data_IF_824830837123
#
_entry.id   IF_824830837123
#
_cell.length_a   1.000
_cell.length_b   1.000
_cell.length_c   1.000
_cell.angle_alpha   90.00
_cell.angle_beta   90.00
_cell.angle_gamma   90.00
#
_symmetry.space_group_name_H-M   'P 1'
#
loop_
_entity.id
_entity.type
_entity.pdbx_description
1 polymer ?
#
# COMPACT_ATOMS: atom_id res chain seq x y z
N UNK A 1 9.85 -0.35 30.83
CA UNK A 1 9.87 0.39 29.43
C UNK A 1 8.17 0.58 29.03
N UNK A 2 8.05 1.56 28.27
CA UNK A 2 6.42 1.74 28.05
C UNK A 2 6.30 0.82 27.42
N UNK A 3 5.44 0.15 27.02
CA UNK A 3 4.58 -1.23 26.33
C UNK A 3 4.51 -0.23 24.82
N UNK A 4 4.97 -0.46 23.82
CA UNK A 4 4.85 0.10 22.49
C UNK A 4 2.90 0.13 22.22
N UNK A 5 2.50 0.71 21.90
CA UNK A 5 0.87 0.08 21.15
C UNK A 5 1.34 0.27 19.43
N UNK A 6 0.49 -0.40 19.05
CA UNK A 6 0.28 -1.02 17.38
C UNK A 6 -1.26 -0.99 17.31
N UNK A 7 -1.87 0.12 16.40
CA UNK A 7 -2.63 0.03 15.78
C UNK A 7 -2.82 -0.22 14.35
N UNK A 8 -3.50 -1.00 13.68
CA UNK A 8 -3.68 -1.84 12.69
C UNK A 8 -4.93 -1.11 11.77
N UNK A 9 -4.07 -0.21 10.78
CA UNK A 9 -5.20 -0.31 9.75
C UNK A 9 -5.49 -0.90 8.30
N UNK A 10 -6.67 -0.86 7.58
CA UNK A 10 -6.56 -1.26 6.53
C UNK A 10 -7.19 -0.83 5.61
N UNK A 11 -7.25 -1.27 4.09
CA UNK A 11 -7.87 -1.58 3.08
C UNK A 11 -8.82 -2.06 3.47
N UNK A 12 -10.24 -1.40 3.02
CA UNK A 12 -11.89 -2.54 3.26
C UNK A 12 -11.87 -3.44 2.25
N UNK A 13 -10.96 -3.26 0.60
CA UNK A 13 -11.11 -4.56 0.18
C UNK A 13 -10.47 -5.90 0.37
N UNK A 14 -11.43 -6.88 0.22
CA UNK A 14 -11.39 -8.17 1.03
C UNK A 14 -10.00 -8.59 1.20
N UNK A 15 -9.41 -8.97 0.38
CA UNK A 15 -7.61 -9.14 -0.02
C UNK A 15 -6.69 -8.40 1.11
N UNK A 16 -6.88 -7.12 1.25
CA UNK A 16 -6.38 -6.41 2.33
C UNK A 16 -6.72 -6.48 3.71
N UNK A 17 -7.98 -6.53 3.65
CA UNK A 17 -8.27 -7.49 5.12
C UNK A 17 -8.07 -8.73 6.05
N UNK A 18 -7.52 -9.53 4.65
CA UNK A 18 -7.47 -11.20 4.94
C UNK A 18 -5.88 -10.85 5.19
N UNK A 19 -4.94 -9.87 4.81
CA UNK A 19 -3.98 -9.84 5.13
C UNK A 19 -3.28 -8.87 6.17
N UNK A 20 -4.68 -7.98 6.94
CA UNK A 20 -4.17 -7.12 8.27
C UNK A 20 -4.88 -8.31 9.20
N UNK A 21 -5.34 -9.21 8.78
CA UNK A 21 -6.17 -9.88 9.81
C UNK A 21 -5.44 -11.14 10.32
N UNK A 22 -4.41 -11.78 9.28
CA UNK A 22 -3.24 -12.60 9.66
C UNK A 22 -1.88 -12.38 10.11
N UNK A 23 -2.07 -10.89 10.87
CA UNK A 23 -1.33 -10.51 11.80
C UNK A 23 -2.17 -10.25 12.89
N UNK A 24 -3.04 -9.21 12.92
CA UNK A 24 -4.05 -8.26 13.83
C UNK A 24 -4.55 -9.76 14.92
N UNK A 25 -4.78 -10.45 14.08
CA UNK A 25 -5.74 -11.58 14.92
C UNK A 25 -4.41 -12.65 15.94
N UNK A 26 -3.23 -12.84 15.47
CA UNK A 26 -2.45 -13.48 16.05
C UNK A 26 -1.79 -12.30 17.69
N UNK A 27 -2.07 -11.22 17.23
CA UNK A 27 -1.56 -10.39 18.11
C UNK A 27 -2.66 -10.06 18.88
N UNK A 28 -3.90 -9.86 18.53
CA UNK A 28 -5.10 -9.73 19.46
C UNK A 28 -5.39 -8.44 19.32
N UNK A 29 -5.42 -7.72 18.17
CA UNK A 29 -5.17 -6.42 18.07
C UNK A 29 -6.56 -6.56 17.05
N UNK A 30 -7.29 -5.08 17.09
CA UNK A 30 -8.56 -4.65 16.09
C UNK A 30 -7.99 -4.34 15.05
N UNK A 31 -8.64 -4.39 13.91
CA UNK A 31 -7.89 -4.25 12.48
C UNK A 31 -9.36 -3.06 11.73
N UNK A 32 -8.80 -1.46 11.96
CA UNK A 32 -9.79 -0.83 11.14
C UNK A 32 -9.65 -0.44 10.32
N UNK A 33 -10.76 -0.29 9.22
CA UNK A 33 -11.17 -0.35 7.78
C UNK A 33 -11.40 1.43 7.61
N UNK A 34 -10.24 1.93 6.49
CA UNK A 34 -10.41 3.14 5.72
C UNK A 34 -10.56 2.62 4.34
N UNK A 35 -11.38 3.22 3.24
CA UNK A 35 -11.69 3.22 2.19
C UNK A 35 -10.40 4.03 1.23
N UNK A 36 -10.09 4.89 1.74
CA UNK A 36 -9.22 5.94 1.65
C UNK A 36 -7.60 5.17 1.42
N UNK A 37 -7.99 3.76 1.81
CA UNK A 37 -6.44 2.77 1.86
C UNK A 37 -6.58 2.03 0.17
N UNK A 38 -7.62 2.20 -0.23
CA UNK A 38 -7.76 1.01 -1.94
C UNK A 38 -6.93 1.48 -2.93
N UNK A 39 -6.90 -0.09 -3.27
CA UNK A 39 -5.77 0.68 -4.42
C UNK A 39 -5.73 1.51 -5.58
N UNK A 40 -5.42 1.70 -6.17
CA UNK A 40 -5.35 2.84 -7.37
C UNK A 40 -6.47 2.50 -8.07
N UNK A 41 -7.79 2.85 -8.53
CA UNK A 41 -9.13 2.64 -9.72
C UNK A 41 -8.56 2.36 -10.84
N UNK A 42 -8.82 1.24 -11.86
CA UNK A 42 -8.17 1.32 -13.09
C UNK A 42 -9.46 1.92 -14.22
N UNK A 43 -10.33 2.13 -13.11
CA UNK A 43 -11.57 2.68 -14.44
C UNK A 43 -11.80 1.32 -15.02
N UNK A 44 -11.98 2.02 -16.99
CA UNK A 44 -12.54 0.83 -17.47
C UNK A 44 -11.52 -0.25 -17.81
N UNK A 45 -10.33 -0.33 -17.33
CA UNK A 45 -9.37 -1.54 -17.57
C UNK A 45 -9.38 -2.26 -16.50
N UNK A 46 -10.31 -2.12 -15.31
CA UNK A 46 -10.42 -2.93 -14.34
C UNK A 46 -11.48 -4.16 -14.64
N UNK A 47 -10.55 -5.33 -14.07
CA UNK A 47 -10.90 -7.01 -14.63
C UNK A 47 -10.22 -7.09 -15.93
N UNK A 48 -10.04 -6.68 -16.42
CA UNK A 48 -8.88 -6.65 -17.80
C UNK A 48 -7.33 -7.47 -17.73
N UNK A 49 -7.67 -8.19 -18.45
CA UNK A 49 -5.87 -8.40 -18.66
C UNK A 49 -4.77 -8.28 -19.32
N UNK A 50 -3.74 -8.15 -19.41
CA UNK A 50 -2.36 -7.17 -20.05
C UNK A 50 -2.67 -7.28 -21.52
N UNK A 51 -3.16 -8.62 -21.69
CA UNK A 51 -3.27 -8.82 -23.50
C UNK A 51 -4.25 -7.97 -23.86
N UNK A 52 -5.87 -8.24 -23.44
CA UNK A 52 -7.08 -7.31 -23.64
C UNK A 52 -6.60 -5.92 -23.39
N UNK A 53 -6.05 -5.36 -22.46
CA UNK A 53 -5.41 -3.88 -22.50
C UNK A 53 -4.43 -3.84 -23.84
N UNK A 54 -3.47 -4.01 -24.29
CA UNK A 54 -2.63 -4.53 -25.37
C UNK A 54 -3.68 -4.28 -26.58
N UNK A 55 -4.05 -5.18 -26.68
CA UNK A 55 -5.31 -5.43 -27.91
C UNK A 55 -6.08 -4.27 -28.14
N UNK A 56 -7.05 -3.81 -27.32
CA UNK A 56 -7.68 -3.02 -27.48
C UNK A 56 -7.42 -0.98 -27.32
N UNK A 57 -6.24 -0.98 -26.11
CA UNK A 57 -5.40 0.29 -26.09
C UNK A 57 -4.09 0.16 -25.76
N UNK A 58 -3.23 -0.13 -27.35
CA UNK A 58 -2.14 -0.44 -26.84
C UNK A 58 -0.70 0.87 -26.97
N UNK A 59 -1.18 2.09 -27.14
CA UNK A 59 -0.98 3.17 -26.92
C UNK A 59 -1.00 3.88 -26.05
N UNK A 60 -2.14 3.85 -25.17
CA UNK A 60 -2.96 4.50 -23.64
C UNK A 60 -1.58 3.63 -22.63
N UNK A 61 -1.70 2.14 -23.15
CA UNK A 61 -1.02 1.01 -22.11
C UNK A 61 0.50 1.28 -21.89
N UNK A 62 1.50 1.63 -23.18
CA UNK A 62 2.73 2.49 -23.72
C UNK A 62 2.81 3.48 -22.50
N UNK A 63 1.94 4.43 -23.18
CA UNK A 63 1.93 5.58 -22.02
C UNK A 63 1.74 5.46 -20.92
N UNK A 64 0.78 4.90 -20.30
CA UNK A 64 0.96 4.29 -19.11
C UNK A 64 2.25 3.80 -18.46
N UNK A 65 2.51 2.60 -19.04
CA UNK A 65 4.18 2.11 -18.49
C UNK A 65 5.33 3.07 -18.90
N UNK A 66 4.89 4.04 -19.41
CA UNK A 66 6.52 5.10 -19.46
C UNK A 66 5.49 6.61 -18.61
N UNK A 67 4.48 6.40 -17.86
CA UNK A 67 4.08 7.47 -16.71
C UNK A 67 3.91 8.54 -17.44
N UNK A 68 3.54 8.72 -18.60
CA UNK A 68 2.75 9.77 -19.62
C UNK A 68 1.39 9.63 -19.48
N UNK A 69 0.77 9.24 -18.35
CA UNK A 69 -0.40 9.48 -18.26
C UNK A 69 -1.98 8.87 -19.28
N UNK A 70 -1.40 8.04 -20.20
CA UNK A 70 -2.47 7.96 -21.38
C UNK A 70 -3.47 6.74 -20.80
N UNK A 71 -3.44 6.61 -19.48
CA UNK A 71 -3.97 5.80 -19.10
C UNK A 71 -5.73 6.34 -18.00
N UNK A 72 -5.64 7.50 -17.64
CA UNK A 72 -6.44 8.76 -17.07
C UNK A 72 -7.77 8.81 -18.06
N UNK A 73 -7.61 8.81 -19.27
CA UNK A 73 -8.48 9.15 -20.20
C UNK A 73 -9.33 7.82 -20.50
N UNK A 74 -9.74 6.63 -19.85
CA UNK A 74 -10.27 5.22 -19.80
C UNK A 74 -10.90 4.90 -17.76
N UNK A 75 -10.38 6.79 -16.98
CA UNK A 75 -10.81 6.23 -15.72
C UNK A 75 -10.07 6.17 -14.55
N UNK A 76 -8.88 6.23 -14.99
CA UNK A 76 -7.74 5.15 -14.46
C UNK A 76 -7.20 6.31 -13.45
N UNK A 77 -7.78 6.08 -12.52
CA UNK A 77 -7.26 7.23 -11.15
C UNK A 77 -5.88 7.93 -11.57
N UNK A 78 -5.33 9.31 -11.32
CA UNK A 78 -4.30 9.85 -11.83
C UNK A 78 -3.22 9.08 -10.30
N UNK A 79 -2.12 9.34 -10.13
CA UNK A 79 -0.83 8.56 -9.21
C UNK A 79 -1.04 10.12 -8.05
N UNK A 80 -1.29 10.91 -8.44
CA UNK A 80 -1.50 12.21 -7.67
C UNK A 80 -2.37 12.31 -6.57
N UNK A 81 -3.70 11.76 -7.33
CA UNK A 81 -5.01 11.61 -6.69
C UNK A 81 -4.83 10.59 -5.53
N UNK A 82 -4.51 9.25 -6.00
CA UNK A 82 -3.95 8.27 -5.28
C UNK A 82 -3.15 8.02 -4.12
N UNK A 83 -1.92 9.31 -3.99
CA UNK A 83 -1.21 9.53 -3.44
C UNK A 83 -1.54 10.58 -2.33
N UNK A 84 -2.47 11.72 -3.15
CA UNK A 84 -2.74 12.67 -1.89
C UNK A 84 -3.66 12.26 -0.57
N UNK A 85 -4.79 11.03 -1.54
CA UNK A 85 -5.80 10.79 -0.34
C UNK A 85 -5.52 9.76 0.44
N UNK A 86 -3.91 8.79 -0.26
CA UNK A 86 -2.71 7.69 1.19
C UNK A 86 -2.42 8.95 2.44
N UNK A 87 -2.08 10.11 1.60
CA UNK A 87 -1.30 10.66 2.59
C UNK A 87 -2.34 11.45 3.83
N UNK A 88 -3.20 12.35 3.74
CA UNK A 88 -4.71 12.60 3.97
C UNK A 88 -4.76 11.39 4.99
N UNK A 89 -5.42 10.60 4.39
CA UNK A 89 -5.76 9.30 5.83
C UNK A 89 -4.68 8.83 6.79
N UNK A 90 -3.27 8.67 6.46
CA UNK A 90 -2.12 8.94 7.43
C UNK A 90 -2.12 9.90 8.09
N UNK A 91 -2.04 11.19 7.35
CA UNK A 91 -2.06 12.21 8.19
C UNK A 91 -3.32 12.88 9.39
N UNK A 92 -4.47 12.24 9.30
CA UNK A 92 -5.59 12.21 10.05
C UNK A 92 -5.66 11.56 11.56
N UNK A 93 -4.88 9.89 10.95
CA UNK A 93 -4.65 9.04 11.68
C UNK A 93 -3.71 9.58 13.00
N UNK A 94 -2.60 10.36 12.50
CA UNK A 94 -1.67 10.70 13.24
C UNK A 94 -2.10 11.77 14.46
N UNK A 95 -2.75 12.85 13.83
CA UNK A 95 -3.11 13.43 14.30
C UNK A 95 -4.44 13.25 15.40
N UNK A 96 -5.45 12.59 15.21
CA UNK A 96 -6.31 11.96 15.84
C UNK A 96 -5.87 11.09 17.48
N UNK A 97 -4.09 10.76 16.80
CA UNK A 97 -3.26 9.75 17.79
C UNK A 97 -2.35 10.67 18.37
N UNK A 98 -1.96 12.09 18.52
CA UNK A 98 -0.98 12.95 18.86
C UNK A 98 -0.50 13.39 20.03
N UNK A 99 -2.03 13.07 20.63
CA UNK A 99 -2.11 13.30 22.48
C UNK A 99 -1.34 11.82 22.92
N UNK A 100 -1.28 10.90 22.21
CA UNK A 100 -0.90 9.51 22.85
C UNK A 100 0.13 9.66 23.95
N UNK A 101 0.04 9.49 24.66
CA UNK A 101 1.53 8.73 25.98
C UNK A 101 2.63 7.93 25.74
N UNK A 102 1.67 6.91 24.92
CA UNK A 102 2.85 5.64 24.29
C UNK A 102 3.11 5.98 22.80
N UNK A 103 4.18 5.59 22.68
CA UNK A 103 4.64 5.55 21.40
C UNK A 103 4.20 4.30 20.57
N UNK A 104 3.43 4.93 19.49
CA UNK A 104 2.33 4.44 18.68
C UNK A 104 3.31 3.93 17.32
N UNK A 105 2.74 2.59 17.15
CA UNK A 105 3.46 2.19 15.82
C UNK A 105 2.04 1.89 14.58
N UNK A 106 2.06 2.37 13.68
CA UNK A 106 0.99 2.45 12.86
C UNK A 106 1.50 1.46 11.68
N UNK A 107 0.84 0.12 11.73
CA UNK A 107 0.74 -0.38 10.51
C UNK A 107 -0.32 -0.48 9.69
N UNK A 108 -0.30 -0.09 8.35
CA UNK A 108 -0.81 0.52 7.16
C UNK A 108 -0.96 -1.18 6.01
N UNK A 109 -2.15 -1.38 6.24
CA UNK A 109 -2.52 -2.57 4.89
C UNK A 109 -3.15 -1.96 3.97
N UNK A 110 -2.60 -1.86 2.99
CA UNK A 110 -2.97 -1.33 1.72
C UNK A 110 -2.39 -2.15 0.58
N UNK A 111 -2.00 -1.63 -1.09
CA UNK A 111 -1.76 -1.78 -2.21
C UNK A 111 -0.84 -1.42 -2.94
N UNK A 112 -0.43 -2.25 -3.62
CA UNK A 112 0.87 -1.76 -4.34
C UNK A 112 1.37 -0.35 -5.05
N UNK A 113 0.26 -0.22 -5.87
CA UNK A 113 0.05 1.14 -6.42
C UNK A 113 -0.14 2.44 -5.50
N UNK A 114 -1.33 2.07 -4.35
CA UNK A 114 -1.57 3.06 -3.31
C UNK A 114 -0.04 3.30 -2.45
N UNK A 115 0.54 2.13 -2.14
CA UNK A 115 2.04 2.41 -1.24
C UNK A 115 2.96 3.32 -1.74
N UNK A 116 2.91 3.02 -3.45
CA UNK A 116 3.96 4.05 -4.12
C UNK A 116 3.56 5.12 -4.39
N UNK A 117 2.35 5.78 -4.33
CA UNK A 117 2.37 7.26 -4.89
C UNK A 117 2.01 7.36 -3.07
N UNK A 118 1.59 6.93 -2.04
CA UNK A 118 1.04 7.53 -0.74
C UNK A 118 2.76 8.32 -0.10
N UNK A 119 3.94 7.24 -0.68
CA UNK A 119 5.04 7.08 0.04
C UNK A 119 5.69 8.56 -0.89
N UNK A 120 5.38 8.74 -2.06
CA UNK A 120 6.00 9.57 -2.61
C UNK A 120 5.53 11.01 -2.28
N UNK A 121 4.08 11.13 -2.10
CA UNK A 121 3.35 12.15 -1.51
C UNK A 121 4.23 12.82 -0.06
N UNK A 122 4.23 11.38 0.94
CA UNK A 122 4.50 11.64 2.13
C UNK A 122 6.26 12.61 2.27
N UNK A 123 7.01 12.04 1.39
CA UNK A 123 8.39 12.53 0.53
C UNK A 123 8.34 13.54 0.38
N UNK A 124 7.34 14.34 -0.20
CA UNK A 124 7.73 15.73 -0.80
C UNK A 124 7.69 15.13 -2.73
N UNK A 125 7.74 14.23 -3.20
CA UNK A 125 8.15 13.53 -4.73
C UNK A 125 6.80 13.58 -5.50
N UNK A 126 7.24 13.98 -6.48
CA UNK A 126 6.16 13.52 -7.56
C UNK A 126 5.93 12.43 -7.64
N UNK A 127 4.49 12.40 -7.59
CA UNK A 127 3.99 10.87 -7.83
C UNK A 127 4.07 9.94 -9.34
N UNK A 128 3.87 10.99 -10.61
CA UNK A 128 3.79 10.91 -11.98
C UNK A 128 5.61 10.72 -12.45
N UNK A 129 6.63 10.82 -11.62
CA UNK A 129 7.92 10.71 -11.93
C UNK A 129 8.55 10.01 -10.54
N UNK A 130 8.08 8.41 -10.73
CA UNK A 130 8.43 8.11 -10.02
C UNK A 130 9.59 6.45 -11.08
N UNK A 131 10.02 6.83 -11.53
CA UNK A 131 10.83 5.90 -12.17
C UNK A 131 12.61 5.17 -11.12
N UNK A 132 12.46 6.05 -10.59
CA UNK A 132 14.16 5.61 -9.81
C UNK A 132 13.33 4.62 -8.10
N UNK A 133 11.64 4.67 -8.16
CA UNK A 133 11.17 3.17 -6.99
C UNK A 133 10.38 2.59 -7.56
N UNK A 134 11.08 1.30 -7.36
CA UNK A 134 10.40 0.06 -7.60
C UNK A 134 8.97 -0.05 -7.21
N UNK A 135 8.53 -1.05 -8.09
CA UNK A 135 6.83 -1.67 -8.01
C UNK A 135 6.81 -2.39 -5.86
N UNK A 136 6.45 -2.15 -5.38
CA UNK A 136 5.56 -3.16 -4.07
C UNK A 136 5.69 -4.13 -4.07
N UNK A 137 6.34 -5.21 -3.69
CA UNK A 137 5.92 -6.60 -3.96
C UNK A 137 4.56 -7.20 -3.01
N UNK A 138 3.95 -8.36 -3.18
CA UNK A 138 3.22 -8.87 -2.22
C UNK A 138 3.92 -9.38 -0.79
N UNK A 139 3.35 -8.67 0.31
CA UNK A 139 3.78 -8.91 1.67
C UNK A 139 4.91 -8.56 2.08
N UNK A 140 5.31 -7.46 1.56
CA UNK A 140 6.24 -6.69 1.49
C UNK A 140 5.65 -5.50 2.10
N UNK A 141 6.82 -4.48 2.67
CA UNK A 141 6.79 -3.66 3.73
C UNK A 141 7.28 -2.33 3.40
N UNK A 142 7.00 -1.17 3.80
CA UNK A 142 8.30 0.08 3.64
C UNK A 142 7.71 0.34 5.25
N UNK A 143 8.44 1.16 5.33
CA UNK A 143 8.82 1.80 7.21
C UNK A 143 9.08 2.96 6.85
N UNK A 144 8.37 3.91 7.49
CA UNK A 144 8.43 5.40 7.40
C UNK A 144 8.35 5.83 8.98
N UNK A 145 9.22 6.92 9.34
CA UNK A 145 9.10 7.64 10.46
C UNK A 145 8.63 8.76 10.27
N UNK A 146 7.56 9.59 11.30
CA UNK A 146 7.12 11.02 10.80
C UNK A 146 8.34 12.04 12.29
N UNK A 147 8.54 13.00 11.50
CA UNK A 147 9.81 14.07 12.69
C UNK A 147 8.58 15.24 12.68
N UNK A 148 8.85 15.97 13.69
CA UNK A 148 8.55 17.28 13.63
C UNK A 148 8.82 18.32 12.59
N UNK A 149 8.26 19.18 12.17
CA UNK A 149 8.33 20.09 11.07
C UNK A 149 8.13 21.44 11.57
N UNK A 150 9.80 21.65 11.94
CA UNK A 150 9.17 23.30 12.81
C UNK A 150 8.88 24.57 12.46
N UNK A 151 9.10 24.59 10.70
CA UNK A 151 8.57 25.09 9.57
C UNK A 151 7.39 25.19 9.19
N UNK A 152 6.80 24.04 9.68
CA UNK A 152 5.22 23.74 9.01
C UNK A 152 4.56 22.97 10.24
N UNK A 153 4.62 23.55 11.23
CA UNK A 153 3.70 23.01 12.50
C UNK A 153 2.39 21.96 11.79
N UNK A 154 1.77 20.84 12.63
CA UNK A 154 0.94 20.33 11.93
C UNK A 154 1.01 19.23 10.74
N UNK A 155 2.35 19.65 9.96
CA UNK A 155 2.79 18.78 8.66
C UNK A 155 3.89 17.98 9.30
N UNK A 156 4.03 16.57 9.48
CA UNK A 156 5.42 15.97 9.80
C UNK A 156 6.32 15.97 8.47
N UNK A 157 7.72 16.07 8.40
CA UNK A 157 8.47 15.43 7.55
C UNK A 157 8.59 13.78 7.53
N UNK A 158 8.77 13.28 6.65
CA UNK A 158 9.08 12.11 6.50
C UNK A 158 10.63 11.47 6.45
N UNK A 159 10.82 10.64 7.33
CA UNK A 159 11.91 9.71 6.77
C UNK A 159 11.72 8.42 6.12
N UNK A 160 12.35 7.77 5.41
CA UNK A 160 12.15 6.71 4.40
C UNK A 160 13.05 5.71 4.81
N UNK A 161 13.07 4.76 5.91
CA UNK A 161 13.50 3.80 6.35
C UNK A 161 13.86 2.36 5.99
N UNK A 162 12.88 2.07 5.47
CA UNK A 162 13.20 0.80 5.00
C UNK A 162 12.05 1.12 3.53
N UNK A 163 12.45 0.50 2.37
CA UNK A 163 11.34 0.12 0.97
C UNK A 163 11.65 -1.16 0.41
N UNK A 164 10.11 -1.45 0.41
CA UNK A 164 9.97 -3.02 -0.39
C UNK A 164 10.78 -4.07 0.48
N UNK A 165 10.84 -4.00 1.84
CA UNK A 165 11.18 -5.39 2.88
C UNK A 165 10.22 -6.51 2.33
N UNK A 166 11.02 -7.61 3.11
CA UNK A 166 10.20 -8.65 3.20
C UNK A 166 11.11 -9.81 3.46
N UNK A 167 10.58 -11.20 3.61
CA UNK A 167 11.42 -12.61 4.74
C UNK A 167 12.73 -12.56 3.87
N UNK A 168 13.45 -13.25 4.17
CA UNK A 168 14.44 -13.44 3.28
C UNK A 168 15.05 -14.13 2.38
N UNK A 169 13.79 -14.99 2.91
CA UNK A 169 13.41 -16.01 1.96
C UNK A 169 12.81 -15.58 0.19
N UNK A 170 11.92 -14.64 0.31
CA UNK A 170 11.55 -14.19 -0.46
C UNK A 170 12.65 -13.20 -1.59
N UNK A 171 13.65 -13.14 -1.07
CA UNK A 171 14.81 -12.86 -2.20
C UNK A 171 15.49 -13.31 -3.02
N UNK A 172 15.24 -15.22 -2.19
CA UNK A 172 15.57 -16.22 -3.09
C UNK A 172 14.55 -17.23 -3.76
N UNK A 173 13.31 -16.87 -3.73
CA UNK A 173 12.30 -17.61 -4.27
C UNK A 173 11.45 -16.20 -5.03
N UNK A 174 10.33 -17.12 -6.18
CA UNK A 174 9.45 -16.12 -6.66
C UNK A 174 8.50 -16.01 -5.98
N UNK A 175 9.03 -15.57 -4.80
CA UNK A 175 7.62 -15.11 -4.26
C UNK A 175 5.87 -14.89 -4.38
N UNK A 176 6.05 -14.17 -5.50
CA UNK A 176 4.79 -13.73 -6.33
C UNK A 176 3.96 -14.57 -6.48
N UNK A 177 4.70 -15.81 -6.55
CA UNK A 177 3.80 -17.13 -6.83
C UNK A 177 3.44 -17.92 -6.02
N UNK A 178 4.25 -17.39 -5.04
CA UNK A 178 4.73 -18.73 -3.44
C UNK A 178 5.81 -19.76 -4.09
N UNK A 179 6.21 -20.22 -2.61
CA UNK A 179 7.26 -21.21 -2.84
C UNK A 179 6.47 -22.53 -3.92
N UNK A 180 7.20 -23.01 -4.54
CA UNK A 180 6.84 -24.38 -5.49
C UNK A 180 5.58 -24.84 -4.77
N UNK A 181 6.12 -25.51 -3.87
CA UNK A 181 5.49 -26.07 -2.47
C UNK A 181 4.06 -26.10 -2.11
N UNK A 182 3.95 -24.90 -2.03
CA UNK A 182 2.38 -23.88 -2.12
C UNK A 182 1.94 -23.57 -3.18
N UNK A 183 1.88 -23.85 -4.71
CA UNK A 183 1.52 -24.26 -5.76
C UNK A 183 0.77 -24.92 -6.15
N UNK A 184 0.88 -26.06 -5.05
CA UNK A 184 0.04 -27.34 -5.85
C UNK A 184 -1.70 -26.91 -5.85
N UNK A 185 -2.69 -27.76 -6.24
CA UNK A 185 -3.98 -27.47 -6.31
C UNK A 185 -4.28 -28.22 -5.36
N UNK A 186 -5.36 -26.93 -4.42
CA UNK A 186 -5.92 -27.32 -2.91
C UNK A 186 -4.96 -27.28 -1.94
N UNK A 187 -3.81 -26.78 -1.97
CA UNK A 187 -3.20 -26.35 -0.52
C UNK A 187 -3.97 -24.73 -0.32
N UNK A 188 -4.48 -23.95 -0.70
CA UNK A 188 -5.07 -22.71 -0.57
C UNK A 188 -6.31 -22.35 0.02
N UNK A 189 -7.28 -23.28 0.33
CA UNK A 189 -8.17 -22.64 0.90
C UNK A 189 -8.04 -22.22 2.37
N UNK A 190 -7.91 -20.72 1.53
CA UNK A 190 -8.02 -19.64 3.38
C UNK A 190 -9.34 -20.11 3.54
N UNK A 191 -9.71 -20.78 4.54
CA UNK A 191 -10.79 -20.67 5.35
C UNK A 191 -11.07 -19.40 6.55
N UNK A 192 -11.77 -18.45 6.51
CA UNK A 192 -12.27 -17.81 7.12
C UNK A 192 -11.96 -18.09 8.44
N UNK A 193 -11.00 -17.17 9.36
CA UNK A 193 -11.47 -17.47 10.60
C UNK A 193 -12.02 -16.67 11.47
N UNK A 194 -13.64 -17.84 11.49
CA UNK A 194 -15.14 -17.58 11.98
C UNK A 194 -14.75 -17.38 13.41
N UNK A 195 -14.37 -15.70 13.87
CA UNK A 195 -15.36 -15.22 14.78
C UNK A 195 -16.33 -15.86 15.77
#
# INVERSE_FOLDING_TARGET
AARRRMLVISSDLFRAQQTAHAFADLMGLDVTLDPRLRERSFGEWEGMTREEILERYADDYRSWRAHTGGETKHGVESRVHTGQRGAEAILDILDTHANDKAPTTLLVVGHGSWIVATVAVLLDMDPDDLNNIGSMRNAFWTRMTPHDNPANPGRPTWKLDEFNQGPAIAALADWENGPESLRSPGMAEWKPIMQ
#
